data_IF_124631890714
#
_entry.id   IF_124631890714
#
_cell.length_a   1.000
_cell.length_b   1.000
_cell.length_c   1.000
_cell.angle_alpha   90.00
_cell.angle_beta   90.00
_cell.angle_gamma   90.00
#
_symmetry.space_group_name_H-M   'P 1'
#
loop_
_entity.id
_entity.type
_entity.pdbx_description
1 polymer ?
#
# COMPACT_ATOMS: atom_id res chain seq x y z
N UNK A 1 -20.05 -10.66 -25.75
CA UNK A 1 -18.90 -11.32 -24.51
C UNK A 1 -17.61 -10.14 -24.00
N UNK A 2 -17.13 -10.67 -22.55
CA UNK A 2 -16.45 -10.10 -22.49
C UNK A 2 -14.40 -10.56 -22.44
N UNK A 3 -14.66 -10.68 -23.53
CA UNK A 3 -12.76 -11.01 -23.42
C UNK A 3 -11.80 -10.36 -23.01
N UNK A 4 -10.70 -11.52 -22.35
CA UNK A 4 -9.84 -10.41 -21.86
C UNK A 4 -9.92 -9.17 -21.18
N UNK A 5 -10.95 -9.16 -20.21
CA UNK A 5 -11.09 -7.47 -19.88
C UNK A 5 -11.03 -8.15 -17.98
N UNK A 6 -9.92 -7.63 -17.75
CA UNK A 6 -9.84 -7.29 -16.22
C UNK A 6 -10.79 -6.66 -15.37
N UNK A 7 -10.65 -6.56 -14.07
CA UNK A 7 -11.25 -6.25 -13.21
C UNK A 7 -13.24 -6.21 -13.19
N UNK A 8 -13.44 -6.15 -11.71
CA UNK A 8 -15.17 -6.40 -11.60
C UNK A 8 -15.86 -5.42 -11.33
N UNK A 9 -16.89 -5.15 -12.10
CA UNK A 9 -17.84 -3.89 -11.77
C UNK A 9 -18.62 -3.86 -10.72
N UNK A 10 -18.98 -4.96 -9.87
CA UNK A 10 -19.61 -4.69 -8.71
C UNK A 10 -20.94 -3.96 -8.96
N UNK A 11 -21.43 -4.81 -9.94
CA UNK A 11 -23.17 -3.73 -10.16
C UNK A 11 -23.02 -2.24 -10.26
N UNK A 12 -22.03 -1.47 -10.42
CA UNK A 12 -21.88 -0.36 -10.30
C UNK A 12 -21.73 0.29 -11.07
N UNK A 13 -21.83 2.00 -11.28
CA UNK A 13 -21.29 2.88 -11.93
C UNK A 13 -19.93 3.46 -11.64
N UNK A 14 -19.10 3.83 -12.55
CA UNK A 14 -17.87 4.20 -12.06
C UNK A 14 -16.85 4.91 -10.85
N UNK A 15 -17.81 5.86 -10.93
CA UNK A 15 -17.41 6.79 -9.41
C UNK A 15 -17.78 6.22 -8.03
N UNK A 16 -19.47 5.45 -8.04
CA UNK A 16 -19.63 4.61 -7.00
C UNK A 16 -18.80 3.53 -6.61
N UNK A 17 -18.13 2.61 -8.09
CA UNK A 17 -17.63 1.78 -7.12
C UNK A 17 -15.77 2.14 -7.55
N UNK A 18 -15.79 3.09 -7.64
CA UNK A 18 -14.26 3.64 -6.87
C UNK A 18 -14.19 4.37 -5.96
N UNK A 19 -15.83 4.86 -5.24
CA UNK A 19 -15.43 5.03 -3.82
C UNK A 19 -15.64 3.61 -2.91
N UNK A 20 -16.91 2.84 -3.43
CA UNK A 20 -16.77 1.51 -2.78
C UNK A 20 -15.22 1.08 -2.45
N UNK A 21 -14.56 0.91 -3.40
CA UNK A 21 -13.26 0.12 -3.51
C UNK A 21 -12.65 1.03 -2.33
N UNK A 22 -12.42 2.35 -2.62
CA UNK A 22 -11.78 2.88 -1.09
C UNK A 22 -12.51 2.67 0.53
N UNK A 23 -13.46 2.93 0.25
CA UNK A 23 -14.28 2.28 1.76
C UNK A 23 -13.88 0.90 1.74
N UNK A 24 -13.98 0.22 1.35
CA UNK A 24 -13.44 -1.52 1.57
C UNK A 24 -12.14 -1.48 1.94
N UNK A 25 -11.13 -1.28 1.16
CA UNK A 25 -10.09 -1.48 1.66
C UNK A 25 -9.44 -0.65 2.54
N UNK A 26 -9.87 0.75 3.13
CA UNK A 26 -9.77 1.52 4.18
C UNK A 26 -10.55 0.88 5.77
N UNK A 27 -11.72 0.10 5.21
CA UNK A 27 -12.21 -0.87 6.64
C UNK A 27 -11.54 -2.45 6.71
N UNK A 28 -10.91 -2.44 5.84
CA UNK A 28 -9.59 -3.89 6.17
C UNK A 28 -8.79 -3.38 6.75
N UNK A 29 -7.99 -2.46 6.15
CA UNK A 29 -6.90 -2.19 6.75
C UNK A 29 -7.13 -1.29 8.00
N UNK A 30 -8.21 -1.07 8.83
CA UNK A 30 -8.83 -0.23 9.91
C UNK A 30 -8.98 -1.39 11.16
N UNK A 31 -10.04 -2.52 10.60
CA UNK A 31 -10.29 -3.37 11.66
C UNK A 31 -9.81 -5.16 11.21
N UNK A 32 -8.78 -5.05 10.58
CA UNK A 32 -7.80 -6.26 10.28
C UNK A 32 -8.82 -7.24 9.40
N UNK A 33 -10.07 -6.50 10.06
CA UNK A 33 -11.15 -8.04 9.23
C UNK A 33 -12.40 -7.53 8.60
N UNK A 34 -12.94 -7.62 7.65
CA UNK A 34 -14.61 -6.73 7.28
C UNK A 34 -15.41 -8.33 6.58
N UNK A 35 -16.41 -8.25 6.88
CA UNK A 35 -17.73 -8.97 6.00
C UNK A 35 -18.02 -8.29 4.79
N UNK A 36 -17.53 -8.94 4.07
CA UNK A 36 -17.91 -8.41 2.49
C UNK A 36 -18.91 -9.35 1.60
N UNK A 37 -18.99 -9.32 0.63
CA UNK A 37 -19.55 -10.00 -0.98
C UNK A 37 -17.91 -10.33 -1.49
N UNK A 38 -18.35 -11.20 -1.68
CA UNK A 38 -17.09 -12.11 -2.72
C UNK A 38 -16.71 -11.79 -3.85
N UNK A 39 -17.84 -11.09 -4.59
CA UNK A 39 -17.45 -9.86 -5.88
C UNK A 39 -16.30 -8.89 -5.19
N UNK A 40 -17.09 -8.31 -3.92
CA UNK A 40 -16.32 -6.80 -3.64
C UNK A 40 -14.97 -7.53 -3.24
N UNK A 41 -14.65 -8.66 -2.39
CA UNK A 41 -13.58 -9.29 -1.96
C UNK A 41 -12.41 -9.34 -3.02
N UNK A 42 -12.89 -10.05 -4.35
CA UNK A 42 -12.12 -10.17 -5.37
C UNK A 42 -11.77 -8.83 -5.95
N UNK A 43 -12.42 -7.97 -5.67
CA UNK A 43 -12.51 -6.49 -6.98
C UNK A 43 -10.86 -5.52 -5.72
N UNK A 44 -11.27 -5.64 -4.79
CA UNK A 44 -10.05 -4.82 -3.80
C UNK A 44 -8.69 -5.67 -3.76
N UNK A 45 -8.81 -6.99 -3.47
CA UNK A 45 -7.82 -8.00 -3.78
C UNK A 45 -6.58 -7.25 -4.07
N UNK A 46 -6.37 -7.53 -5.24
CA UNK A 46 -4.69 -6.96 -6.11
C UNK A 46 -4.63 -5.40 -5.83
N UNK A 47 -5.18 -4.50 -4.92
CA UNK A 47 -4.78 -3.00 -5.24
C UNK A 47 -4.60 -2.97 -3.44
N UNK A 48 -5.54 -3.64 -2.68
CA UNK A 48 -4.82 -3.84 -1.22
C UNK A 48 -3.19 -4.89 -1.11
N UNK A 49 -3.00 -5.88 -1.64
CA UNK A 49 -1.73 -6.61 -1.45
C UNK A 49 -0.83 -5.37 -2.22
N UNK A 50 -0.84 -4.83 -3.71
CA UNK A 50 -0.45 -3.95 -3.65
C UNK A 50 0.22 -2.40 -3.09
N UNK A 51 -0.67 -2.43 -2.27
CA UNK A 51 -0.76 -1.15 -1.40
C UNK A 51 0.30 -1.33 -0.46
N UNK A 52 0.03 -2.69 0.38
CA UNK A 52 0.70 -3.47 1.60
C UNK A 52 2.07 -3.40 0.97
N UNK A 53 2.48 -3.92 -0.26
CA UNK A 53 3.95 -4.30 -0.73
C UNK A 53 4.36 -2.28 -1.16
N UNK A 54 4.07 -1.99 -1.25
CA UNK A 54 4.27 -0.33 -1.42
C UNK A 54 4.97 0.25 0.04
N UNK A 55 3.72 -0.11 1.03
CA UNK A 55 3.74 0.17 2.29
C UNK A 55 5.25 -0.39 3.12
N UNK A 56 5.28 -1.53 2.18
CA UNK A 56 6.62 -2.53 2.61
C UNK A 56 7.93 -1.90 2.16
N UNK A 57 7.76 -1.45 1.18
CA UNK A 57 9.03 -1.00 0.56
C UNK A 57 9.51 0.52 1.10
N UNK A 58 9.04 1.15 1.51
CA UNK A 58 9.18 1.80 2.37
C UNK A 58 10.00 2.68 2.11
N UNK A 59 9.35 4.23 1.15
CA UNK A 59 10.13 5.07 0.91
C UNK A 59 8.85 6.24 1.28
N UNK A 60 9.27 7.79 1.42
CA UNK A 60 8.81 8.56 1.38
C UNK A 60 7.11 9.02 0.37
N UNK A 61 7.65 7.84 -1.10
CA UNK A 61 6.56 7.88 -1.48
C UNK A 61 5.78 7.15 -1.60
N UNK A 62 5.94 5.85 -1.02
CA UNK A 62 4.67 5.14 -0.06
C UNK A 62 3.69 5.51 0.72
N UNK A 63 4.05 6.88 1.82
CA UNK A 63 3.59 7.34 2.61
C UNK A 63 2.46 8.61 1.76
N UNK A 64 3.50 8.87 1.02
CA UNK A 64 2.65 10.04 -0.41
C UNK A 64 1.43 9.13 -0.90
N UNK A 65 2.08 8.07 -1.63
CA UNK A 65 0.71 7.00 -2.04
C UNK A 65 -0.33 6.83 -1.32
N UNK A 66 -0.12 6.20 -0.02
CA UNK A 66 -1.00 6.12 1.06
C UNK A 66 -1.67 7.23 1.26
N UNK A 67 -1.37 8.38 1.50
CA UNK A 67 -2.28 9.50 1.79
C UNK A 67 -3.15 9.70 0.49
N UNK A 68 -2.60 9.79 -1.11
CA UNK A 68 -3.68 10.04 -1.81
C UNK A 68 -4.56 8.78 -1.94
N UNK A 69 -4.33 7.48 -1.89
CA UNK A 69 -5.47 6.54 -2.07
C UNK A 69 -6.66 7.10 -0.77
N UNK A 70 -5.88 6.59 0.20
CA UNK A 70 -6.89 7.31 1.82
C UNK A 70 -6.71 8.47 1.96
N UNK A 71 -8.05 9.18 2.08
CA UNK A 71 -8.23 10.21 2.24
C UNK A 71 -8.07 10.82 3.54
N UNK A 72 -7.72 9.97 4.61
CA UNK A 72 -8.08 9.42 6.58
C UNK A 72 -6.59 9.43 6.62
N UNK A 73 -5.78 10.62 7.06
CA UNK A 73 -4.18 10.85 7.53
C UNK A 73 -4.00 9.41 8.91
N UNK A 74 -4.77 9.52 9.85
CA UNK A 74 -5.12 8.50 10.77
C UNK A 74 -5.08 6.77 10.20
N UNK A 75 -5.70 6.75 9.13
CA UNK A 75 -6.13 5.52 8.69
C UNK A 75 -4.89 4.78 8.31
N UNK A 76 -4.39 6.49 7.07
CA UNK A 76 -2.82 6.05 6.39
C UNK A 76 -1.93 5.38 7.24
N UNK A 77 -1.99 6.47 8.45
CA UNK A 77 -0.53 6.09 9.85
C UNK A 77 -0.51 4.52 9.92
N UNK A 78 -2.19 4.27 10.41
CA UNK A 78 -1.97 3.14 10.99
C UNK A 78 -2.10 1.80 9.94
N UNK A 79 -2.03 2.02 9.02
CA UNK A 79 -1.48 1.30 7.77
C UNK A 79 -0.36 0.91 7.66
N UNK A 80 0.67 2.34 7.77
CA UNK A 80 1.51 2.50 7.92
C UNK A 80 2.48 1.42 9.41
N UNK A 81 1.71 1.72 10.10
CA UNK A 81 2.31 0.88 11.36
C UNK A 81 1.86 -0.50 11.26
N UNK A 82 0.15 -1.10 10.34
CA UNK A 82 0.46 -2.50 10.49
C UNK A 82 1.30 -3.15 9.63
N UNK A 83 2.00 -2.61 8.58
CA UNK A 83 2.43 -3.33 7.49
C UNK A 83 4.07 -3.40 7.83
N UNK A 84 4.11 -2.82 9.05
CA UNK A 84 5.99 -2.96 9.73
C UNK A 84 5.76 -3.27 10.91
N UNK A 85 4.87 -3.92 11.19
CA UNK A 85 4.40 -4.94 12.65
C UNK A 85 4.60 -6.16 12.25
N UNK A 86 5.65 -6.39 12.14
CA UNK A 86 6.08 -7.88 11.85
C UNK A 86 7.66 -8.02 11.00
N UNK A 87 8.33 -7.20 10.54
CA UNK A 87 9.79 -7.15 9.79
C UNK A 87 10.84 -6.25 10.23
N UNK A 88 10.47 -4.54 10.95
CA UNK A 88 11.21 -3.89 10.17
C UNK A 88 10.66 -2.63 11.51
N UNK A 89 12.32 -2.37 12.13
CA UNK A 89 12.08 -1.56 13.10
C UNK A 89 11.95 0.13 12.50
N UNK A 90 11.14 0.80 13.55
CA UNK A 90 10.77 1.82 13.26
C UNK A 90 11.61 3.10 12.72
N UNK A 91 12.75 2.68 13.18
CA UNK A 91 13.71 3.65 13.43
C UNK A 91 15.31 3.15 11.78
N UNK A 92 14.51 2.21 11.34
CA UNK A 92 15.34 2.54 10.09
C UNK A 92 15.17 3.52 8.98
N UNK A 93 15.85 4.19 9.44
CA UNK A 93 16.53 5.47 8.11
C UNK A 93 16.76 4.33 7.74
N UNK A 94 16.59 4.99 5.86
CA UNK A 94 17.75 4.91 4.62
C UNK A 94 18.13 5.89 4.27
N UNK A 95 20.11 5.58 5.38
CA UNK A 95 20.77 6.88 5.24
C UNK A 95 21.16 7.22 3.53
N UNK A 96 21.18 8.42 3.61
CA UNK A 96 22.01 9.40 2.09
C UNK A 96 23.22 8.44 1.90
N UNK A 97 23.35 8.58 0.50
CA UNK A 97 24.59 7.72 -0.34
C UNK A 97 25.85 8.49 0.56
N UNK A 98 25.86 9.81 0.73
CA UNK A 98 26.74 10.30 1.85
C UNK A 98 27.17 9.90 3.28
N UNK A 99 25.90 9.98 3.44
CA UNK A 99 25.51 9.39 5.28
C UNK A 99 26.12 8.02 5.64
N UNK A 100 25.62 7.09 4.29
CA UNK A 100 26.10 5.61 4.18
C UNK A 100 27.95 5.62 3.78
N UNK A 101 28.28 6.48 2.54
CA UNK A 101 29.79 6.34 2.61
C UNK A 101 30.89 6.82 4.51
N UNK A 102 30.19 7.58 4.66
CA UNK A 102 30.23 7.97 6.26
C UNK A 102 30.72 6.54 7.01
N UNK A 103 29.72 5.85 7.17
CA UNK A 103 29.73 4.46 7.34
C UNK A 103 30.18 3.99 7.22
N UNK A 104 30.64 3.58 5.91
CA UNK A 104 31.66 2.48 5.05
C UNK A 104 30.91 1.71 5.01
N UNK A 105 29.63 2.08 4.77
CA UNK A 105 28.29 0.89 3.60
C UNK A 105 28.50 1.34 2.22
N UNK A 106 28.32 0.63 1.04
CA UNK A 106 28.00 0.51 -0.28
C UNK A 106 26.84 1.70 -0.81
N UNK A 107 27.17 2.01 -1.59
CA UNK A 107 26.06 3.45 -2.01
C UNK A 107 24.63 2.70 -2.88
N UNK A 108 23.46 3.33 -2.31
CA UNK A 108 22.38 2.73 -2.72
C UNK A 108 22.63 3.21 -4.30
N UNK A 109 22.29 2.44 -5.37
CA UNK A 109 22.52 2.52 -6.47
C UNK A 109 21.39 2.18 -7.20
N UNK A 110 20.71 2.18 -8.23
CA UNK A 110 19.57 1.54 -9.05
C UNK A 110 19.70 0.05 -9.45
N UNK A 111 21.10 -0.23 -9.97
CA UNK A 111 21.79 -1.64 -9.91
C UNK A 111 21.99 -2.41 -8.94
N UNK A 112 21.49 -2.08 -7.69
CA UNK A 112 21.73 -2.74 -6.21
C UNK A 112 23.43 -2.51 -5.75
N UNK A 113 23.64 -3.67 -5.11
CA UNK A 113 25.06 -3.40 -4.18
C UNK A 113 26.22 -3.83 -5.42
N UNK A 114 26.52 -3.49 -6.00
CA UNK A 114 27.93 -3.44 -7.19
C UNK A 114 28.91 -2.09 -6.50
#
# INVERSE_FOLDING_TARGET
MRHRVAGNKMSMPEPRRRSARRNLMAGLIRYDRIKTTEARARAIRGEVEKLISTAIKGHTAARAYLASVISDEEKAAAMLAFARRGRFSLDKEVYSNEERADMGHPPLTEKGRR
#
